data_IF_240065440524
#
_entry.id   IF_240065440524
#
_cell.length_a   1.000
_cell.length_b   1.000
_cell.length_c   1.000
_cell.angle_alpha   90.00
_cell.angle_beta   90.00
_cell.angle_gamma   90.00
#
_symmetry.space_group_name_H-M   'P 1'
#
loop_
_entity.id
_entity.type
_entity.pdbx_description
1 polymer ?
#
# COMPACT_ATOMS: atom_id res chain seq x y z
N UNK A 1 11.77 -8.39 -1.02
CA UNK A 1 12.23 -8.24 0.52
C UNK A 1 10.77 -7.97 1.42
N UNK A 2 10.25 -8.85 2.23
CA UNK A 2 9.10 -8.62 3.16
C UNK A 2 9.49 -7.35 4.06
N UNK A 3 8.56 -6.10 4.29
CA UNK A 3 8.72 -5.63 5.60
C UNK A 3 6.86 -5.71 6.29
N UNK A 4 6.77 -5.75 7.63
CA UNK A 4 5.73 -5.78 8.89
C UNK A 4 5.92 -4.12 8.60
N UNK A 5 4.29 -3.55 8.18
CA UNK A 5 4.06 -2.66 8.61
C UNK A 5 2.65 -2.33 9.62
N UNK A 6 2.28 -3.12 10.24
CA UNK A 6 2.00 -3.50 11.67
C UNK A 6 1.67 -2.03 12.34
N UNK A 7 3.17 -1.83 12.92
CA UNK A 7 3.10 -0.26 13.35
C UNK A 7 2.86 0.72 12.74
N UNK A 8 2.23 0.59 11.63
CA UNK A 8 2.42 1.79 10.55
C UNK A 8 0.74 2.35 10.73
N UNK A 9 -0.05 1.49 11.26
CA UNK A 9 -1.42 1.49 11.06
C UNK A 9 -1.87 3.34 11.49
N UNK A 10 -1.42 3.55 12.63
CA UNK A 10 -1.98 5.42 12.82
C UNK A 10 -1.34 6.38 12.28
N UNK A 11 -0.49 6.52 11.19
CA UNK A 11 0.14 7.10 10.22
C UNK A 11 -0.67 7.27 8.86
N UNK A 12 -1.46 6.12 8.86
CA UNK A 12 -2.20 5.88 7.65
C UNK A 12 -3.67 6.53 8.01
N UNK A 13 -3.71 7.82 6.83
CA UNK A 13 -4.79 7.99 6.66
C UNK A 13 -6.41 7.27 6.95
N UNK A 14 -7.53 7.61 7.63
CA UNK A 14 -8.61 7.01 7.73
C UNK A 14 -9.28 6.40 6.46
N UNK A 15 -9.20 7.27 5.56
CA UNK A 15 -9.47 7.60 3.94
C UNK A 15 -8.94 6.07 3.35
N UNK A 16 -8.20 5.12 3.43
CA UNK A 16 -7.27 4.35 3.26
C UNK A 16 -8.08 3.09 3.59
N UNK A 17 -9.12 3.13 4.71
CA UNK A 17 -9.22 2.09 5.50
C UNK A 17 -10.98 2.27 4.83
N UNK A 18 -11.46 3.33 4.56
CA UNK A 18 -12.88 3.45 4.25
C UNK A 18 -13.60 2.71 3.29
N UNK A 19 -12.78 2.98 2.22
CA UNK A 19 -13.03 2.65 0.94
C UNK A 19 -11.96 2.13 -0.43
N UNK A 20 -12.50 1.40 -1.48
CA UNK A 20 -11.64 1.50 -2.64
C UNK A 20 -11.49 2.38 -3.12
N UNK A 21 -12.09 3.38 -3.32
CA UNK A 21 -12.47 4.46 -4.57
C UNK A 21 -11.89 5.90 -3.55
N UNK A 22 -11.23 5.81 -3.22
CA UNK A 22 -10.01 7.44 -2.48
C UNK A 22 -9.33 7.76 -3.71
N UNK A 23 -9.34 6.83 -4.90
CA UNK A 23 -8.79 7.72 -6.79
C UNK A 23 -9.94 7.91 -6.91
N UNK A 24 -10.01 9.36 -7.85
CA UNK A 24 -11.56 9.79 -8.84
C UNK A 24 -10.95 9.30 -9.90
N UNK A 25 -10.56 10.16 -10.93
CA UNK A 25 -9.98 10.06 -12.26
C UNK A 25 -8.83 9.95 -12.86
N UNK A 26 -8.12 9.26 -13.78
CA UNK A 26 -6.65 10.08 -13.74
C UNK A 26 -6.36 11.17 -14.64
N UNK A 27 -5.55 11.65 -15.18
CA UNK A 27 -5.18 12.93 -16.10
C UNK A 27 -6.02 12.79 -17.29
N UNK A 28 -6.55 11.75 -17.66
CA UNK A 28 -7.29 11.80 -18.90
C UNK A 28 -8.78 11.53 -18.40
N UNK A 29 -9.49 11.86 -17.58
CA UNK A 29 -10.64 11.36 -16.94
C UNK A 29 -11.39 9.95 -17.02
N UNK A 30 -10.06 9.26 -17.05
CA UNK A 30 -10.66 8.14 -16.65
C UNK A 30 -10.63 7.72 -15.37
N UNK A 31 -11.92 6.53 -14.77
CA UNK A 31 -11.93 5.78 -13.67
C UNK A 31 -10.50 5.24 -13.36
N UNK A 32 -9.81 5.19 -12.61
CA UNK A 32 -8.42 4.26 -11.96
C UNK A 32 -8.87 3.01 -11.52
N UNK A 33 -8.84 1.99 -12.52
CA UNK A 33 -9.26 0.61 -11.91
C UNK A 33 -8.68 -0.04 -10.85
N UNK A 34 -9.48 -0.69 -9.81
CA UNK A 34 -9.03 -0.78 -8.25
C UNK A 34 -9.33 -2.35 -8.50
N UNK A 35 -8.30 -2.89 -7.59
CA UNK A 35 -8.54 -3.92 -7.28
C UNK A 35 -8.96 -3.81 -5.66
N UNK A 36 -10.09 -4.52 -5.73
CA UNK A 36 -11.07 -4.48 -4.86
C UNK A 36 -10.89 -5.89 -3.93
N UNK A 37 -9.98 -5.66 -2.60
CA UNK A 37 -9.48 -7.05 -1.90
C UNK A 37 -10.26 -6.57 -0.40
N UNK A 38 -10.29 -7.80 0.06
CA UNK A 38 -11.34 -7.41 1.27
C UNK A 38 -10.64 -8.57 2.04
N UNK A 39 -10.23 -8.58 3.71
CA UNK A 39 -10.34 -9.28 3.77
C UNK A 39 -11.24 -10.03 4.93
N UNK A 40 -11.38 -11.43 4.86
CA UNK A 40 -12.91 -12.33 5.39
C UNK A 40 -13.51 -11.44 6.21
N UNK A 41 -13.06 -10.23 6.98
CA UNK A 41 -14.31 -9.55 7.75
C UNK A 41 -14.45 -8.37 6.79
N UNK A 42 -14.37 -8.42 5.77
CA UNK A 42 -14.82 -7.46 5.10
C UNK A 42 -14.11 -5.95 5.38
N UNK A 43 -13.00 -5.95 5.98
CA UNK A 43 -12.01 -4.53 5.91
C UNK A 43 -11.43 -4.54 4.73
N UNK A 44 -10.68 -3.33 4.20
CA UNK A 44 -9.91 -3.32 3.29
C UNK A 44 -8.51 -4.06 4.56
N UNK A 45 -7.38 -4.44 3.29
CA UNK A 45 -6.45 -4.83 4.22
C UNK A 45 -5.28 -3.83 4.30
N UNK A 46 -4.68 -3.71 5.58
CA UNK A 46 -3.64 -2.93 6.30
C UNK A 46 -2.25 -2.79 5.09
N UNK A 47 -1.62 -3.83 4.91
CA UNK A 47 -0.38 -4.12 3.85
C UNK A 47 -1.12 -2.86 2.14
N UNK A 48 -2.44 -3.12 1.99
CA UNK A 48 -2.99 -2.00 1.02
C UNK A 48 -3.19 -1.16 1.27
N UNK A 49 -3.89 -1.06 2.42
CA UNK A 49 -3.78 0.96 2.83
C UNK A 49 -2.91 1.25 2.93
N UNK A 50 -1.68 1.11 3.79
CA UNK A 50 -0.51 1.40 3.78
C UNK A 50 0.38 1.47 2.31
N UNK A 51 0.06 0.66 1.38
CA UNK A 51 0.64 1.08 -0.09
C UNK A 51 0.18 2.23 -1.04
N UNK A 52 -0.83 1.63 -0.23
CA UNK A 52 -1.78 2.92 -1.72
C UNK A 52 -1.45 4.10 -0.43
N UNK A 53 -1.35 4.97 0.37
CA UNK A 53 -1.45 5.66 1.21
C UNK A 53 0.75 6.29 0.67
N UNK A 54 1.26 5.49 0.56
CA UNK A 54 2.81 5.85 0.34
C UNK A 54 2.57 5.75 -0.85
N UNK A 55 2.18 5.43 -2.11
CA UNK A 55 1.98 5.55 -3.25
C UNK A 55 1.73 6.86 -3.49
N UNK A 56 0.19 7.15 -3.45
CA UNK A 56 0.26 8.00 -3.75
C UNK A 56 0.22 9.70 -2.96
N UNK A 57 0.80 9.72 -1.85
CA UNK A 57 0.99 10.93 -0.72
C UNK A 57 2.79 11.24 -0.91
N UNK A 58 3.38 9.90 -0.71
CA UNK A 58 4.64 9.47 -0.14
C UNK A 58 6.03 9.38 -1.70
N UNK A 59 4.81 9.22 -3.13
CA UNK A 59 5.39 8.80 -3.98
C UNK A 59 6.42 7.61 -3.64
N UNK A 60 5.71 6.36 -2.94
CA UNK A 60 7.05 5.09 -2.42
C UNK A 60 6.16 3.79 -2.76
N UNK A 61 6.14 3.44 -4.53
CA UNK A 61 5.29 2.50 -4.39
C UNK A 61 6.14 1.01 -3.84
N UNK A 62 5.40 0.28 -3.67
CA UNK A 62 5.40 -0.91 -2.75
C UNK A 62 4.35 -2.07 -3.08
N UNK A 63 4.35 -3.53 -2.90
CA UNK A 63 3.45 -4.58 -3.04
C UNK A 63 2.71 -5.02 -2.22
N UNK A 64 1.34 -4.98 -1.95
CA UNK A 64 0.64 -5.42 -0.41
C UNK A 64 0.95 -7.34 -0.78
N UNK A 65 1.32 -7.83 0.47
CA UNK A 65 1.32 -9.34 0.64
C UNK A 65 0.14 -9.60 0.45
N UNK A 66 -1.08 -9.01 0.58
CA UNK A 66 -2.51 -9.71 0.64
C UNK A 66 -2.81 -10.40 -0.72
N UNK A 67 -2.34 -9.42 -1.66
CA UNK A 67 -2.69 -9.70 -3.48
C UNK A 67 -1.61 -11.12 -3.65
N UNK A 68 -1.01 -12.06 -3.17
CA UNK A 68 -0.25 -12.96 -3.29
C UNK A 68 -1.41 -14.02 -2.38
N UNK A 69 -2.69 -13.92 -1.76
CA UNK A 69 -3.40 -15.02 -1.47
C UNK A 69 -4.43 -15.03 -2.14
N UNK A 70 -5.21 -16.42 -2.40
CA UNK A 70 -6.46 -16.49 -2.53
C UNK A 70 -7.59 -15.62 -2.10
N UNK A 71 -8.29 -14.94 -2.56
CA UNK A 71 -9.43 -13.92 -1.90
C UNK A 71 -10.33 -14.61 -0.99
N UNK A 72 -10.26 -15.71 -0.94
CA UNK A 72 -11.32 -16.59 0.02
C UNK A 72 -10.17 -17.27 0.69
N UNK A 73 -8.80 -17.18 1.02
CA UNK A 73 -8.23 -18.04 1.33
C UNK A 73 -8.24 -17.29 3.32
N UNK A 74 -8.40 -18.61 4.09
CA UNK A 74 -8.30 -18.20 5.35
C UNK A 74 -7.30 -17.82 6.70
N UNK A 75 -6.05 -17.96 5.67
CA UNK A 75 -4.78 -17.71 5.60
C UNK A 75 -4.25 -16.80 5.21
N UNK A 76 -5.27 -15.59 4.87
CA UNK A 76 -4.53 -14.10 4.05
C UNK A 76 -4.08 -13.28 5.41
N UNK A 77 -3.14 -12.36 4.94
CA UNK A 77 -2.01 -11.99 6.32
C UNK A 77 -1.89 -10.48 5.48
N UNK A 78 -2.11 -9.46 6.23
CA UNK A 78 -2.21 -8.11 5.49
C UNK A 78 -0.83 -7.05 6.49
N UNK A 79 -0.17 -7.67 7.61
CA UNK A 79 0.82 -7.13 8.05
C UNK A 79 1.95 -6.82 7.65
N UNK A 80 2.54 -7.43 6.05
CA UNK A 80 3.65 -6.84 5.13
C UNK A 80 3.39 -6.61 3.96
N UNK A 81 4.47 -5.88 4.00
CA UNK A 81 4.29 -5.12 2.11
C UNK A 81 5.92 -5.79 1.67
N UNK A 82 5.62 -5.68 0.41
CA UNK A 82 6.99 -6.45 -0.53
C UNK A 82 7.59 -5.04 -1.19
N UNK A 83 9.01 -4.89 -0.68
CA UNK A 83 9.99 -3.93 -1.45
C UNK A 83 10.97 -4.85 -1.94
N UNK A 84 10.92 -4.50 -3.70
CA UNK A 84 11.97 -4.54 -4.52
C UNK A 84 13.12 -3.75 -4.39
N UNK A 85 14.32 -3.98 -4.24
CA UNK A 85 15.97 -3.16 -4.22
C UNK A 85 16.04 -3.05 -5.46
N UNK A 86 15.90 -3.81 -6.45
CA UNK A 86 16.73 -4.04 -7.66
C UNK A 86 16.75 -3.26 -8.92
N UNK A 87 16.63 -1.83 -8.52
CA UNK A 87 17.32 -0.55 -9.07
C UNK A 87 18.28 0.22 -8.77
N UNK A 88 18.29 1.19 -9.73
CA UNK A 88 20.02 1.90 -9.54
C UNK A 88 19.93 2.70 -8.51
N UNK A 89 21.11 2.28 -7.53
CA UNK A 89 21.38 3.12 -6.59
C UNK A 89 21.10 4.55 -6.72
N UNK A 90 20.86 5.38 -7.31
CA UNK A 90 20.28 6.82 -6.64
C UNK A 90 18.92 6.89 -6.62
N UNK A 91 17.70 6.03 -7.46
CA UNK A 91 16.79 5.66 -7.28
C UNK A 91 16.06 5.27 -5.80
N UNK A 92 16.78 4.10 -5.62
CA UNK A 92 17.06 3.86 -3.77
C UNK A 92 17.49 5.17 -3.04
N UNK A 93 18.33 5.99 -3.41
CA UNK A 93 18.91 6.96 -2.58
C UNK A 93 17.58 8.11 -2.41
N UNK A 94 17.26 8.29 -3.24
CA UNK A 94 15.88 9.38 -3.63
C UNK A 94 14.46 8.42 -2.40
N UNK A 95 14.38 7.61 -2.92
CA UNK A 95 13.63 6.68 -1.72
C UNK A 95 13.96 6.76 -0.26
N UNK A 96 14.78 6.64 0.11
CA UNK A 96 15.81 6.21 1.31
C UNK A 96 14.98 7.91 1.93
N UNK A 97 15.93 9.24 1.63
CA UNK A 97 15.32 10.40 1.88
C UNK A 97 14.46 10.91 1.79
N UNK A 98 13.22 10.42 0.58
CA UNK A 98 11.65 10.43 0.96
C UNK A 98 11.12 9.91 2.78
N UNK A 99 11.65 8.56 2.86
CA UNK A 99 11.08 7.96 3.77
C UNK A 99 11.81 8.77 5.37
N UNK A 100 12.79 9.13 5.08
CA UNK A 100 12.97 10.01 6.22
C UNK A 100 12.51 11.19 7.11
N UNK A 101 11.42 11.78 5.75
CA UNK A 101 11.17 13.31 6.00
C UNK A 101 9.67 12.53 6.66
N UNK A 102 9.20 11.15 6.68
CA UNK A 102 8.02 11.06 6.70
C UNK A 102 8.37 11.00 8.57
N UNK A 103 7.54 11.82 8.76
CA UNK A 103 7.02 12.24 10.47
C UNK A 103 6.59 11.54 11.20
N UNK A 104 6.97 10.95 12.15
CA UNK A 104 6.58 9.72 13.56
C UNK A 104 5.44 10.23 14.46
#
# INVERSE_FOLDING_TARGET
MMTNVEKCRDFIPQKYFDTHDYDGEDEFGRKIQVNRLEMPDGRIPLDLAFSRWMGKEKGVTMMPNSFFYHKNSPFISESYARLAICKDLNSVKKVCQALRKIRL
#
